data_IF_569301164605
#
_entry.id   IF_569301164605
#
_cell.length_a   1.000
_cell.length_b   1.000
_cell.length_c   1.000
_cell.angle_alpha   90.00
_cell.angle_beta   90.00
_cell.angle_gamma   90.00
#
_symmetry.space_group_name_H-M   'P 1'
#
loop_
_entity.id
_entity.type
_entity.pdbx_description
1 polymer ?
#
# COMPACT_ATOMS: atom_id res chain seq x y z
N UNK A 1 -3.08 -6.42 -12.47
CA UNK A 1 -3.34 -5.71 -13.81
C UNK A 1 -2.40 -4.52 -13.59
N UNK A 2 -1.34 -3.97 -14.45
CA UNK A 2 -0.94 -2.43 -13.71
C UNK A 2 -1.62 -1.35 -14.49
N UNK A 3 -1.86 -0.20 -13.76
CA UNK A 3 -2.58 0.81 -14.22
C UNK A 3 -0.97 1.66 -14.82
N UNK A 4 -1.64 2.41 -16.18
CA UNK A 4 -0.28 3.42 -15.99
C UNK A 4 -0.13 4.88 -15.05
N UNK A 5 -0.81 4.73 -14.00
CA UNK A 5 -0.84 5.57 -13.03
C UNK A 5 -0.06 4.83 -11.36
N UNK A 6 0.13 3.90 -11.57
CA UNK A 6 0.81 3.47 -10.27
C UNK A 6 1.37 1.54 -10.40
N UNK A 7 1.77 1.04 -9.42
CA UNK A 7 2.42 -0.42 -9.01
C UNK A 7 1.83 -0.96 -8.24
N UNK A 8 1.08 -2.27 -8.95
CA UNK A 8 0.53 -3.47 -8.04
C UNK A 8 1.05 -4.10 -7.90
N UNK A 9 1.24 -4.96 -6.60
CA UNK A 9 2.26 -5.61 -6.32
C UNK A 9 0.72 -6.96 -5.51
N UNK A 10 0.60 -8.31 -5.80
CA UNK A 10 -0.12 -8.81 -5.37
C UNK A 10 0.48 -10.08 -4.56
N UNK A 11 0.24 -10.13 -2.95
CA UNK A 11 1.25 -11.14 -2.13
C UNK A 11 0.15 -12.52 -2.08
N UNK A 12 1.29 -13.19 -2.78
CA UNK A 12 -0.02 -14.78 -2.87
C UNK A 12 0.85 -15.20 -1.95
N UNK A 13 -0.53 -16.08 -1.27
CA UNK A 13 0.25 -17.34 -0.21
C UNK A 13 0.69 -18.44 -0.33
N UNK A 14 0.79 -18.99 -1.66
CA UNK A 14 1.04 -20.19 -2.50
C UNK A 14 1.95 -20.04 -3.51
N UNK A 15 2.51 -18.45 -2.74
CA UNK A 15 3.99 -18.27 -3.56
C UNK A 15 5.42 -19.35 -3.14
N UNK A 16 6.48 -19.33 -3.87
CA UNK A 16 7.33 -20.41 -3.47
C UNK A 16 8.32 -19.07 -2.63
N UNK A 17 9.46 -19.51 -1.98
CA UNK A 17 10.15 -18.83 -1.34
C UNK A 17 11.19 -18.05 -2.48
N UNK A 18 10.86 -18.25 -3.68
CA UNK A 18 12.05 -17.51 -4.85
C UNK A 18 10.94 -17.02 -4.60
N UNK A 19 9.55 -16.72 -5.57
CA UNK A 19 8.65 -15.80 -6.04
C UNK A 19 8.56 -15.41 -4.70
N UNK A 20 9.12 -15.22 -3.31
CA UNK A 20 8.69 -14.13 -2.13
C UNK A 20 9.91 -13.42 -2.34
N UNK A 21 10.76 -14.15 -2.66
CA UNK A 21 12.18 -13.14 -2.50
C UNK A 21 12.45 -12.05 -3.97
N UNK A 22 11.71 -12.43 -4.73
CA UNK A 22 11.89 -11.79 -6.33
C UNK A 22 10.68 -10.87 -5.97
N UNK A 23 9.47 -10.78 -5.34
CA UNK A 23 8.42 -9.84 -5.01
C UNK A 23 8.97 -8.83 -3.82
N UNK A 24 9.63 -9.45 -2.43
CA UNK A 24 10.18 -8.50 -1.91
C UNK A 24 11.01 -7.33 -2.69
N UNK A 25 11.97 -7.55 -3.27
CA UNK A 25 12.93 -6.85 -4.05
C UNK A 25 12.43 -6.19 -5.11
N UNK A 26 11.24 -6.69 -6.13
CA UNK A 26 10.54 -5.54 -6.64
C UNK A 26 9.94 -4.65 -6.00
N UNK A 27 9.25 -4.80 -5.01
CA UNK A 27 8.71 -3.95 -3.98
C UNK A 27 9.57 -3.13 -3.65
N UNK A 28 10.25 -3.40 -3.06
CA UNK A 28 11.29 -2.42 -2.46
C UNK A 28 12.03 -1.36 -3.62
N UNK A 29 12.62 -2.07 -4.77
CA UNK A 29 12.80 -0.90 -5.37
C UNK A 29 12.43 -0.18 -6.26
N UNK A 30 11.04 -0.45 -6.12
CA UNK A 30 10.05 0.44 -6.24
C UNK A 30 9.29 1.19 -5.80
N UNK A 31 10.10 1.57 -4.28
CA UNK A 31 9.74 2.37 -3.30
C UNK A 31 11.05 3.34 -3.52
N UNK A 32 10.85 4.03 -4.05
CA UNK A 32 12.01 5.28 -4.49
C UNK A 32 11.54 6.42 -4.59
N UNK A 33 12.27 7.63 -4.50
CA UNK A 33 11.96 8.70 -4.81
C UNK A 33 11.35 9.34 -6.42
N UNK A 34 10.10 9.52 -6.56
CA UNK A 34 10.09 10.11 -7.99
C UNK A 34 8.83 8.67 -8.34
N UNK A 35 8.78 7.53 -7.51
CA UNK A 35 8.18 6.86 -8.59
C UNK A 35 6.88 6.83 -8.51
N UNK A 36 6.17 6.11 -9.02
CA UNK A 36 4.47 5.89 -9.10
C UNK A 36 4.03 5.34 -7.68
N UNK A 37 2.84 6.09 -7.29
CA UNK A 37 2.48 4.88 -6.33
C UNK A 37 2.34 3.66 -6.20
N UNK A 38 2.39 2.86 -5.09
CA UNK A 38 2.49 1.38 -4.88
C UNK A 38 1.48 1.15 -4.42
N UNK A 39 0.93 -0.10 -4.47
CA UNK A 39 -0.70 -1.13 -4.19
C UNK A 39 -0.12 -2.07 -3.61
N UNK A 40 -0.29 -2.24 -2.23
CA UNK A 40 0.19 -3.67 -1.80
C UNK A 40 -1.20 -4.30 -1.83
N UNK A 41 -1.49 -5.88 -2.89
CA UNK A 41 -2.84 -6.06 -2.39
C UNK A 41 -2.83 -7.69 -1.58
N UNK A 42 -3.44 -7.67 -0.59
CA UNK A 42 -3.16 -8.60 0.17
C UNK A 42 -4.60 -9.66 0.40
N UNK A 43 -5.72 -9.83 -0.71
CA UNK A 43 -6.85 -9.85 -0.77
C UNK A 43 -6.62 -11.30 -1.04
N UNK A 44 -5.45 -11.94 -1.49
CA UNK A 44 -5.33 -13.06 -1.35
C UNK A 44 -5.09 -13.88 -0.37
N UNK A 45 -4.34 -13.31 0.78
CA UNK A 45 -4.55 -13.67 2.35
C UNK A 45 -5.39 -14.13 2.82
N UNK A 46 -5.41 -15.26 3.41
CA UNK A 46 -6.13 -15.78 4.59
C UNK A 46 -6.00 -14.66 6.21
N UNK A 47 -4.40 -14.61 6.38
CA UNK A 47 -4.02 -14.16 7.33
C UNK A 47 -2.71 -13.83 7.01
N UNK A 48 -2.01 -12.61 7.94
CA UNK A 48 -0.90 -11.90 7.31
C UNK A 48 0.26 -13.18 8.90
N UNK A 49 1.04 -13.16 8.31
CA UNK A 49 2.16 -14.17 9.37
C UNK A 49 3.16 -12.76 9.56
N UNK A 50 4.20 -13.40 10.75
CA UNK A 50 5.23 -12.35 11.00
C UNK A 50 6.02 -11.87 9.56
N UNK A 51 5.79 -12.54 8.68
CA UNK A 51 6.93 -12.12 7.86
C UNK A 51 6.36 -11.05 7.00
N UNK A 52 4.82 -11.30 6.96
CA UNK A 52 4.35 -10.18 5.81
C UNK A 52 4.26 -9.09 6.61
N UNK A 53 3.99 -8.89 7.81
CA UNK A 53 3.96 -7.97 8.57
C UNK A 53 5.05 -7.07 8.89
N UNK A 54 6.33 -7.75 9.03
CA UNK A 54 7.42 -6.73 8.84
C UNK A 54 7.85 -6.33 7.15
N UNK A 55 7.74 -7.56 6.05
CA UNK A 55 7.58 -6.53 4.75
C UNK A 55 6.85 -5.75 4.66
N UNK A 56 5.82 -4.93 5.44
CA UNK A 56 4.62 -4.27 5.18
C UNK A 56 5.41 -2.92 5.99
N UNK A 57 6.11 -3.24 6.96
CA UNK A 57 6.52 -2.42 8.56
C UNK A 57 7.86 -1.49 7.69
N UNK A 58 8.80 -2.47 6.89
CA UNK A 58 9.94 -2.28 6.10
C UNK A 58 9.48 -1.38 5.09
N UNK A 59 8.06 -1.86 4.36
CA UNK A 59 8.21 -0.81 3.32
C UNK A 59 7.28 0.54 3.33
N UNK A 60 6.89 0.76 4.51
CA UNK A 60 5.75 1.51 5.21
C UNK A 60 7.12 2.56 5.31
N UNK A 61 8.17 2.12 6.42
CA UNK A 61 9.31 2.99 6.63
C UNK A 61 9.85 3.28 5.45
N UNK A 62 10.66 3.12 4.38
CA UNK A 62 11.05 3.45 2.92
C UNK A 62 10.11 4.24 2.43
N UNK A 63 8.91 3.88 2.42
CA UNK A 63 7.91 5.18 1.60
C UNK A 63 8.54 5.95 2.00
N UNK A 64 7.79 5.86 3.86
CA UNK A 64 7.63 7.50 4.04
C UNK A 64 9.27 8.48 4.26
N UNK A 65 10.38 7.81 4.14
CA UNK A 65 11.46 8.49 3.80
C UNK A 65 11.67 9.13 2.64
N UNK A 66 11.08 8.04 1.91
CA UNK A 66 11.68 8.58 0.04
C UNK A 66 10.48 9.54 -0.44
N UNK A 67 9.21 9.22 0.35
CA UNK A 67 8.15 10.25 0.13
C UNK A 67 7.63 9.42 -1.05
N UNK A 68 7.17 8.75 -0.99
CA UNK A 68 6.85 7.34 -2.11
C UNK A 68 5.19 7.23 -1.33
N UNK A 69 4.12 7.30 -2.24
CA UNK A 69 2.79 6.87 -1.83
C UNK A 69 2.58 5.15 -1.80
N UNK A 70 2.30 4.93 -0.54
CA UNK A 70 2.40 2.96 -0.18
C UNK A 70 0.51 2.92 -0.12
N UNK A 71 -0.01 2.61 -0.67
CA UNK A 71 -1.60 2.18 -0.55
C UNK A 71 -1.64 0.46 -0.06
N UNK A 72 -2.16 -0.24 0.62
CA UNK A 72 -2.65 -1.13 0.84
C UNK A 72 -4.32 -1.71 0.24
N UNK A 73 -4.23 -3.09 0.21
CA UNK A 73 -5.54 -3.23 -0.14
C UNK A 73 -5.60 -4.51 0.93
N UNK A 74 -7.11 -4.95 1.70
CA UNK A 74 -6.89 -5.85 2.33
C UNK A 74 -8.64 -5.66 2.67
N UNK A 75 -8.95 -6.76 1.72
CA UNK A 75 -10.24 -7.60 1.66
C UNK A 75 -10.84 -7.96 2.95
N UNK A 76 -10.08 -8.99 3.66
CA UNK A 76 -10.74 -9.63 4.36
C UNK A 76 -10.40 -8.99 6.44
N UNK A 77 -11.16 -9.34 7.05
CA UNK A 77 -11.26 -8.86 8.36
C UNK A 77 -10.18 -8.74 9.19
N UNK A 78 -10.08 -10.38 9.71
CA UNK A 78 -8.48 -10.90 9.80
C UNK A 78 -7.25 -9.82 9.65
N UNK A 79 -6.86 -9.79 8.21
CA UNK A 79 -6.42 -9.14 8.19
C UNK A 79 -6.13 -7.42 8.41
N UNK A 80 -7.38 -6.77 8.05
CA UNK A 80 -7.89 -5.12 8.43
C UNK A 80 -7.15 -5.10 9.85
N UNK A 81 -8.07 -6.03 10.72
CA UNK A 81 -7.84 -6.34 12.51
C UNK A 81 -6.11 -6.09 13.00
N UNK A 82 -5.52 -6.79 11.85
CA UNK A 82 -3.98 -6.85 12.48
C UNK A 82 -3.19 -5.68 11.71
N UNK A 83 -3.40 -4.96 11.05
CA UNK A 83 -3.14 -4.30 10.55
C UNK A 83 -3.31 -2.81 11.34
N UNK A 84 -4.16 -3.07 11.86
CA UNK A 84 -4.40 -1.74 13.24
C UNK A 84 -4.14 -1.99 13.97
N UNK A 85 -3.57 -3.20 14.40
CA UNK A 85 -3.13 -3.92 15.85
C UNK A 85 -1.33 -3.33 15.64
N UNK A 86 -1.10 -3.23 14.42
CA UNK A 86 0.49 -3.18 13.96
C UNK A 86 0.72 -1.33 13.77
N UNK A 87 -0.53 -0.92 13.81
CA UNK A 87 -0.61 0.35 13.49
C UNK A 87 -0.36 0.65 12.04
N UNK A 88 -0.14 -0.33 11.21
CA UNK A 88 0.10 0.15 9.85
C UNK A 88 -0.77 0.63 8.81
N UNK A 89 -2.72 0.81 9.62
CA UNK A 89 -3.14 1.41 9.46
C UNK A 89 -3.20 3.05 9.69
N UNK A 90 -2.48 3.35 10.06
CA UNK A 90 -1.90 4.62 10.98
C UNK A 90 -1.27 5.26 10.04
N UNK A 91 -0.27 5.00 9.59
CA UNK A 91 0.69 5.10 8.81
C UNK A 91 0.55 5.24 6.92
N UNK A 92 -0.26 3.94 6.46
CA UNK A 92 -0.86 3.84 5.23
C UNK A 92 -1.73 3.37 5.08
N UNK A 93 -2.66 4.25 4.02
CA UNK A 93 -4.33 4.12 3.68
C UNK A 93 -4.22 2.73 3.49
N UNK A 94 -5.58 2.17 3.75
CA UNK A 94 -5.87 0.70 3.64
C UNK A 94 -7.26 0.77 3.01
N UNK A 95 -7.69 -0.09 2.27
CA UNK A 95 -8.48 -0.04 1.41
C UNK A 95 -9.14 -1.26 1.25
N UNK A 96 -10.55 -1.59 0.89
CA UNK A 96 -11.05 -2.94 1.32
C UNK A 96 -11.26 -3.41 -0.21
N UNK A 97 -10.83 -2.88 -1.21
CA UNK A 97 -11.12 -3.51 -2.70
C UNK A 97 -10.18 -2.48 -3.44
N UNK A 98 -9.07 -3.30 -4.29
CA UNK A 98 -8.55 -2.81 -5.12
C UNK A 98 -8.94 -1.65 -6.05
N UNK A 99 -10.44 -1.54 -6.48
CA UNK A 99 -10.79 -0.67 -7.19
C UNK A 99 -10.63 0.95 -6.24
N UNK A 100 -10.97 0.65 -4.78
CA UNK A 100 -11.08 2.11 -4.44
C UNK A 100 -9.96 2.10 -4.53
N UNK A 101 -8.83 1.81 -3.47
CA UNK A 101 -7.35 2.17 -3.77
C UNK A 101 -6.89 3.22 -5.44
N UNK A 102 -7.46 2.22 -6.59
CA UNK A 102 -6.96 2.89 -7.51
C UNK A 102 -7.58 4.20 -7.70
N UNK A 103 -9.00 4.29 -7.57
CA UNK A 103 -9.83 5.58 -7.12
C UNK A 103 -9.31 6.77 -6.74
N UNK A 104 -8.79 6.26 -5.55
CA UNK A 104 -7.90 7.23 -4.52
C UNK A 104 -7.14 7.35 -5.33
N UNK A 105 -5.85 6.97 -5.93
CA UNK A 105 -5.42 7.42 -6.45
C UNK A 105 -5.58 8.52 -8.17
N UNK A 106 -6.41 7.94 -8.91
CA UNK A 106 -6.82 8.71 -10.20
C UNK A 106 -7.37 9.82 -9.44
N UNK A 107 -8.50 10.25 -8.11
CA UNK A 107 -8.51 11.04 -7.69
C UNK A 107 -7.11 12.25 -7.21
N UNK A 108 -6.42 11.70 -6.70
CA UNK A 108 -5.08 12.56 -6.76
C UNK A 108 -4.47 13.15 -7.81
N UNK A 109 -5.06 12.43 -8.87
CA UNK A 109 -4.14 12.63 -10.51
C UNK A 109 -5.60 14.10 -11.05
N UNK A 110 -6.49 13.95 -10.86
CA UNK A 110 -7.90 15.25 -11.49
C UNK A 110 -7.31 15.98 -10.52
N UNK A 111 -7.18 15.91 -8.91
CA UNK A 111 -6.96 17.09 -7.97
C UNK A 111 -5.18 17.58 -7.37
N UNK A 112 -5.17 18.23 -7.96
CA UNK A 112 -3.35 18.79 -8.48
C UNK A 112 -3.27 19.12 -6.98
N UNK A 113 -1.88 19.10 -6.51
CA UNK A 113 -1.45 19.72 -5.55
C UNK A 113 -2.36 20.36 -4.36
N UNK A 114 -2.51 21.62 -4.83
CA UNK A 114 -3.48 22.93 -3.75
C UNK A 114 -4.39 21.79 -3.20
N UNK A 115 -5.46 20.72 -4.04
CA UNK A 115 -6.25 19.79 -3.25
C UNK A 115 -6.10 19.32 -2.18
N UNK A 116 -4.71 18.83 -2.41
CA UNK A 116 -3.93 17.65 -1.39
C UNK A 116 -3.72 18.45 -0.25
N UNK A 117 -3.18 19.41 -0.44
CA UNK A 117 -2.95 20.61 0.77
C UNK A 117 -4.14 20.42 1.74
N UNK A 118 -5.19 21.12 1.08
CA UNK A 118 -6.07 22.09 1.59
C UNK A 118 -6.94 20.85 2.71
N UNK A 119 -6.73 19.81 2.11
CA UNK A 119 -7.59 19.13 2.65
C UNK A 119 -6.51 18.54 3.76
N UNK A 120 -5.88 19.12 4.51
CA UNK A 120 -5.75 18.28 4.81
C UNK A 120 -5.40 18.12 5.63
N UNK A 121 -5.71 18.68 5.53
CA UNK A 121 -5.27 17.99 6.36
C UNK A 121 -5.46 18.47 6.96
N UNK A 122 -5.99 18.67 6.72
CA UNK A 122 -6.38 18.02 7.23
C UNK A 122 -6.76 17.17 7.15
N UNK A 123 -6.87 17.34 6.91
CA UNK A 123 -7.22 17.08 6.65
C UNK A 123 -7.34 16.20 6.98
N UNK A 124 -7.52 15.80 7.15
CA UNK A 124 -7.43 14.47 7.21
C UNK A 124 -8.02 14.41 6.82
N UNK A 125 -8.50 14.10 6.69
CA UNK A 125 -8.40 13.54 6.79
C UNK A 125 -8.42 12.71 6.75
N UNK A 126 -8.76 12.53 7.00
CA UNK A 126 -8.30 11.63 6.79
C UNK A 126 -8.07 11.44 7.12
N UNK A 127 -8.42 11.17 7.01
CA UNK A 127 -7.85 10.54 7.34
C UNK A 127 -7.91 10.85 6.93
#
# INVERSE_FOLDING_TARGET
MNSADCRIFRISADASLREQRVLRKELFCSLRPGALPVIVDLSSLMGLNHDDIDLLLDCAALASGRDVRLLLVAGSRPNRVLLEITRLSSVLPVFNLLADALDSIARAKTFPAENAFASDPARPRSA
#
